data_IF_048786103644
#
_entry.id   IF_048786103644
#
_cell.length_a   1.000
_cell.length_b   1.000
_cell.length_c   1.000
_cell.angle_alpha   90.00
_cell.angle_beta   90.00
_cell.angle_gamma   90.00
#
_symmetry.space_group_name_H-M   'P 1'
#
loop_
_entity.id
_entity.type
_entity.pdbx_description
1 polymer ?
#
# COMPACT_ATOMS: atom_id res chain seq x y z
N UNK A 1 14.55 -3.74 -26.41
CA UNK A 1 14.87 -2.21 -26.41
C UNK A 1 13.99 -1.23 -26.60
N UNK A 2 13.04 -0.85 -27.57
CA UNK A 2 12.32 0.16 -26.99
C UNK A 2 11.03 0.54 -25.86
N UNK A 3 10.80 -0.72 -25.32
CA UNK A 3 9.88 -0.64 -24.22
C UNK A 3 10.75 -0.65 -22.84
N UNK A 4 11.50 -1.07 -22.75
CA UNK A 4 12.56 -0.76 -21.59
C UNK A 4 13.17 0.86 -21.61
N UNK A 5 13.34 1.03 -22.72
CA UNK A 5 12.91 2.66 -21.88
C UNK A 5 11.93 3.52 -22.05
N UNK A 6 10.54 2.95 -22.39
CA UNK A 6 9.75 3.55 -21.61
C UNK A 6 8.80 3.58 -20.94
N UNK A 7 9.43 2.31 -20.06
CA UNK A 7 9.33 2.57 -18.69
C UNK A 7 10.05 3.28 -18.03
N UNK A 8 11.30 4.19 -18.33
CA UNK A 8 12.11 5.18 -17.24
C UNK A 8 11.41 5.97 -17.30
N UNK A 9 10.55 6.20 -16.18
CA UNK A 9 9.80 7.61 -15.52
C UNK A 9 11.00 9.05 -15.51
N UNK A 10 11.14 9.82 -16.16
CA UNK A 10 11.32 11.49 -17.04
C UNK A 10 11.51 12.00 -15.76
N UNK A 11 10.36 11.73 -14.85
CA UNK A 11 10.16 12.95 -14.25
C UNK A 11 9.85 12.44 -12.49
N UNK A 12 10.09 13.07 -11.48
CA UNK A 12 10.05 12.38 -10.00
C UNK A 12 8.46 12.91 -9.17
N UNK A 13 7.76 13.56 -10.09
CA UNK A 13 6.63 13.68 -10.05
C UNK A 13 5.61 12.55 -9.30
N UNK A 14 5.57 11.34 -9.86
CA UNK A 14 4.92 10.13 -9.38
C UNK A 14 5.05 9.40 -8.25
N UNK A 15 6.47 9.96 -7.97
CA UNK A 15 7.43 9.14 -6.73
C UNK A 15 6.76 10.75 -6.02
N UNK A 16 6.88 11.92 -6.07
CA UNK A 16 6.11 12.71 -4.89
C UNK A 16 4.84 12.30 -4.80
N UNK A 17 3.75 12.64 -5.60
CA UNK A 17 2.76 12.05 -5.69
C UNK A 17 2.41 10.87 -4.75
N UNK A 18 3.05 9.70 -4.62
CA UNK A 18 2.71 8.35 -3.88
C UNK A 18 3.39 9.11 -2.09
N UNK A 19 4.59 9.64 -2.10
CA UNK A 19 5.02 10.44 -1.15
C UNK A 19 3.62 11.12 -0.22
N UNK A 20 3.13 12.05 -1.16
CA UNK A 20 2.11 13.32 -0.60
C UNK A 20 1.36 12.31 -0.25
N UNK A 21 0.62 11.70 -0.80
CA UNK A 21 -0.38 11.15 -0.46
C UNK A 21 -0.48 9.59 0.90
N UNK A 22 0.98 9.60 0.67
CA UNK A 22 1.34 8.75 2.34
C UNK A 22 1.88 9.63 3.68
N UNK A 23 1.84 10.33 3.15
CA UNK A 23 2.12 11.44 4.72
C UNK A 23 1.35 11.58 6.12
N UNK A 24 0.28 11.52 5.48
CA UNK A 24 -0.96 10.80 6.93
C UNK A 24 -0.54 9.90 7.68
N UNK A 25 0.03 8.64 6.87
CA UNK A 25 0.56 7.50 7.58
C UNK A 25 2.10 7.63 8.38
N UNK A 26 2.68 8.54 8.07
CA UNK A 26 3.81 8.76 7.69
C UNK A 26 4.22 10.14 9.19
N UNK A 27 3.30 10.87 9.49
CA UNK A 27 3.68 12.05 9.88
C UNK A 27 2.95 11.77 11.76
N UNK A 28 4.41 12.24 12.69
CA UNK A 28 5.01 11.90 13.76
C UNK A 28 3.88 12.02 14.84
N UNK A 29 2.59 12.57 14.79
CA UNK A 29 2.04 13.05 15.06
C UNK A 29 0.56 11.88 15.52
N UNK A 30 0.52 11.16 14.06
CA UNK A 30 -0.63 10.95 14.48
C UNK A 30 -0.89 9.28 14.74
N UNK A 31 0.65 8.39 14.14
CA UNK A 31 -0.03 6.79 14.55
C UNK A 31 1.71 6.45 13.58
N UNK A 32 3.15 6.55 14.81
CA UNK A 32 4.00 6.19 14.01
C UNK A 32 4.25 4.46 13.73
N UNK A 33 3.64 4.28 12.65
CA UNK A 33 4.34 3.15 12.19
C UNK A 33 6.19 3.07 12.05
N UNK A 34 6.22 1.58 12.16
CA UNK A 34 7.53 1.42 11.89
C UNK A 34 7.91 1.31 10.47
N UNK A 35 9.08 2.06 9.98
CA UNK A 35 9.52 2.21 8.90
C UNK A 35 9.21 1.16 7.82
N UNK A 36 9.45 -0.14 8.22
CA UNK A 36 8.97 -1.17 7.23
C UNK A 36 7.84 -1.53 7.00
N UNK A 37 6.95 -1.51 8.48
CA UNK A 37 5.56 -1.73 8.38
C UNK A 37 4.94 -0.23 7.29
N UNK A 38 5.54 0.84 7.23
CA UNK A 38 5.04 2.13 6.48
C UNK A 38 5.17 1.23 5.23
N UNK A 39 6.75 0.76 4.37
CA UNK A 39 7.05 0.45 3.59
C UNK A 39 6.10 -0.85 2.84
N UNK A 40 5.65 -1.43 3.83
CA UNK A 40 4.57 -2.63 2.82
C UNK A 40 3.42 -2.16 3.17
N UNK A 41 3.08 -1.47 3.79
CA UNK A 41 1.72 -0.48 3.84
C UNK A 41 1.60 0.43 2.24
N UNK A 42 2.75 0.84 1.76
CA UNK A 42 2.56 1.60 0.36
C UNK A 42 2.49 0.75 -0.71
N UNK A 43 3.37 -0.70 -0.14
CA UNK A 43 3.49 -1.78 -1.58
C UNK A 43 2.03 -1.80 -1.07
N UNK A 44 1.83 -2.51 -0.19
CA UNK A 44 0.20 -3.20 -0.36
C UNK A 44 -0.70 -2.10 -1.07
N UNK A 45 -0.98 -0.90 -0.22
CA UNK A 45 -1.50 0.14 -1.68
C UNK A 45 -1.32 0.25 -2.83
N UNK A 46 -0.60 -0.19 -3.30
CA UNK A 46 -0.02 0.31 -4.71
C UNK A 46 -0.75 -1.24 -5.52
N UNK A 47 -0.88 -2.41 -4.63
CA UNK A 47 -0.99 -3.77 -5.16
C UNK A 47 -2.56 -3.74 -5.40
N UNK A 48 -3.34 -2.97 -4.78
CA UNK A 48 -4.57 -3.09 -4.94
C UNK A 48 -4.81 -2.11 -5.93
N UNK A 49 -4.52 -0.71 -5.94
CA UNK A 49 -4.70 -0.12 -6.77
C UNK A 49 -4.42 -0.55 -8.51
N UNK A 50 -3.23 -1.59 -8.46
CA UNK A 50 -2.97 -1.46 -9.72
C UNK A 50 -3.96 -3.32 -10.62
N UNK A 51 -4.49 -3.32 -9.37
CA UNK A 51 -5.25 -4.74 -9.48
C UNK A 51 -4.61 -6.13 -9.30
N UNK A 52 -3.25 -6.08 -9.03
CA UNK A 52 -2.54 -7.28 -8.21
C UNK A 52 -3.23 -8.25 -7.25
N UNK A 53 -3.73 -7.04 -6.18
CA UNK A 53 -4.60 -7.72 -5.62
C UNK A 53 -5.90 -7.10 -5.06
N UNK A 54 -7.08 -8.16 -5.40
CA UNK A 54 -8.49 -7.52 -5.41
C UNK A 54 -8.75 -7.95 -4.64
N UNK A 55 -9.67 -6.75 -3.94
CA UNK A 55 -10.20 -6.53 -2.36
C UNK A 55 -11.25 -7.40 -2.12
N UNK A 56 -12.43 -6.99 -3.13
CA UNK A 56 -13.60 -8.22 -2.66
C UNK A 56 -13.68 -9.58 -3.13
N UNK A 57 -12.26 -9.62 -4.12
CA UNK A 57 -11.90 -11.66 -3.84
C UNK A 57 -11.41 -11.80 -2.51
N UNK A 58 -10.43 -11.09 -1.44
CA UNK A 58 -10.09 -11.13 -0.50
C UNK A 58 -11.01 -10.88 0.63
N UNK A 59 -11.84 -10.26 0.45
CA UNK A 59 -12.87 -10.22 1.40
C UNK A 59 -14.34 -11.22 1.15
N UNK A 60 -14.41 -11.83 0.12
CA UNK A 60 -15.17 -13.01 -0.10
C UNK A 60 -14.87 -14.15 0.74
N UNK A 61 -13.12 -14.45 0.43
CA UNK A 61 -12.75 -15.37 1.00
C UNK A 61 -12.31 -15.22 2.48
N UNK A 62 -12.37 -13.97 3.06
CA UNK A 62 -12.14 -13.89 4.28
C UNK A 62 -13.06 -14.62 5.10
N UNK A 63 -12.69 -15.57 5.92
CA UNK A 63 -13.47 -16.35 7.38
C UNK A 63 -13.05 -15.48 8.41
N UNK A 64 -14.40 -14.83 9.33
CA UNK A 64 -14.78 -14.15 10.17
C UNK A 64 -13.73 -14.59 11.38
N UNK A 65 -12.93 -13.61 11.67
CA UNK A 65 -11.93 -13.71 13.01
C UNK A 65 -12.88 -13.90 14.22
N UNK A 66 -12.68 -15.41 14.32
CA UNK A 66 -12.88 -15.72 16.01
C UNK A 66 -12.16 -15.06 16.81
N UNK A 67 -13.45 -14.31 17.32
CA UNK A 67 -12.87 -13.63 18.72
C UNK A 67 -13.26 -14.94 19.96
N UNK A 68 -11.87 -15.23 20.34
CA UNK A 68 -11.88 -16.22 21.82
C UNK A 68 -12.34 -15.46 22.52
N UNK A 69 -13.72 -15.68 23.10
CA UNK A 69 -14.50 -14.94 24.06
C UNK A 69 -13.89 -15.40 25.25
N UNK A 70 -13.16 -15.05 25.51
CA UNK A 70 -12.37 -15.26 26.71
C UNK A 70 -13.46 -15.50 28.26
N UNK A 71 -13.91 -16.41 28.80
CA UNK A 71 -15.27 -17.24 30.14
C UNK A 71 -14.09 -16.68 31.00
#
# INVERSE_FOLDING_TARGET
>A
MARDYLAIQGSSVASERAFSSAAISDDLRRNKTETKAFGNLQVLKFAYKTNFLNASDEAAAHEPFHVLELD
#
